data_IF_767469354603
#
_entry.id   IF_767469354603
#
_cell.length_a   1.000
_cell.length_b   1.000
_cell.length_c   1.000
_cell.angle_alpha   90.00
_cell.angle_beta   90.00
_cell.angle_gamma   90.00
#
_symmetry.space_group_name_H-M   'P 1'
#
loop_
_entity.id
_entity.type
_entity.pdbx_description
1 polymer ?
#
# COMPACT_ATOMS: atom_id res chain seq x y z
N UNK A 1 52.77 -28.57 5.37
CA UNK A 1 50.97 -28.68 6.16
C UNK A 1 50.83 -27.24 7.14
N UNK A 2 50.86 -26.47 6.47
CA UNK A 2 50.29 -25.36 6.99
C UNK A 2 48.90 -25.67 8.16
N UNK A 3 49.26 -25.40 9.57
CA UNK A 3 48.38 -25.39 10.47
C UNK A 3 48.03 -24.26 10.87
N UNK A 4 46.80 -23.73 10.58
CA UNK A 4 46.18 -22.07 10.99
C UNK A 4 45.90 -22.61 12.72
N UNK A 5 46.46 -21.99 13.38
CA UNK A 5 45.76 -22.01 14.93
C UNK A 5 45.70 -20.42 15.01
N UNK A 6 44.31 -20.00 15.78
CA UNK A 6 43.77 -18.84 16.13
C UNK A 6 42.59 -17.95 15.16
N UNK A 7 42.02 -19.29 14.82
CA UNK A 7 40.91 -19.00 13.72
C UNK A 7 39.35 -18.10 14.42
N UNK A 8 38.30 -17.19 15.03
CA UNK A 8 38.49 -16.48 15.76
C UNK A 8 37.29 -17.62 15.51
N UNK A 9 36.03 -17.85 16.77
CA UNK A 9 35.16 -18.98 16.36
C UNK A 9 34.02 -18.26 15.20
N UNK A 10 33.35 -19.20 14.37
CA UNK A 10 31.88 -19.09 13.66
C UNK A 10 30.84 -17.74 14.75
N UNK A 11 30.75 -16.95 13.87
CA UNK A 11 29.71 -16.22 14.57
C UNK A 11 28.62 -16.85 14.27
N UNK A 12 27.91 -16.96 15.71
CA UNK A 12 26.81 -17.54 15.89
C UNK A 12 25.77 -16.84 15.70
N UNK A 13 24.59 -17.63 15.60
CA UNK A 13 22.62 -16.86 15.46
C UNK A 13 22.82 -15.81 16.33
N UNK A 14 23.20 -15.90 17.40
CA UNK A 14 22.88 -14.28 18.42
C UNK A 14 24.11 -13.14 18.19
N UNK A 15 25.13 -13.55 17.75
CA UNK A 15 26.39 -12.58 17.12
C UNK A 15 25.50 -12.14 15.96
N UNK A 16 25.23 -12.75 15.62
CA UNK A 16 24.34 -11.96 14.00
C UNK A 16 23.15 -11.33 14.19
N UNK A 17 22.20 -11.42 15.32
CA UNK A 17 21.51 -10.78 15.93
C UNK A 17 21.69 -9.82 16.33
N UNK A 18 22.76 -9.88 17.26
CA UNK A 18 23.19 -8.57 18.30
C UNK A 18 24.01 -7.54 17.12
N UNK A 19 24.51 -8.15 15.74
CA UNK A 19 25.06 -7.13 14.83
C UNK A 19 23.81 -6.19 14.04
N UNK A 20 23.21 -7.23 13.81
CA UNK A 20 21.70 -6.21 13.04
C UNK A 20 20.92 -6.08 13.55
N UNK A 21 21.16 -6.29 14.98
CA UNK A 21 19.59 -5.99 15.82
C UNK A 21 18.94 -4.32 15.61
N UNK A 22 19.89 -3.59 15.04
CA UNK A 22 19.47 -2.13 14.54
C UNK A 22 18.78 -1.91 13.18
N UNK A 23 19.23 -2.45 12.49
CA UNK A 23 18.54 -3.06 10.70
C UNK A 23 17.42 -3.39 11.40
N UNK A 24 17.61 -4.55 11.69
CA UNK A 24 15.62 -5.16 12.08
C UNK A 24 14.69 -4.16 12.31
N UNK A 25 15.00 -3.68 13.22
CA UNK A 25 14.31 -2.62 14.39
C UNK A 25 13.93 -1.67 13.28
N UNK A 26 15.06 -0.78 12.62
CA UNK A 26 14.60 -0.37 10.99
C UNK A 26 13.46 -0.48 10.40
N UNK A 27 14.19 -1.88 10.18
CA UNK A 27 12.83 -2.74 9.06
C UNK A 27 11.68 -2.65 9.69
N UNK A 28 11.45 -3.32 10.93
CA UNK A 28 10.50 -3.70 11.59
C UNK A 28 9.43 -1.95 11.77
N UNK A 29 10.40 -1.00 11.94
CA UNK A 29 9.54 -0.19 12.22
C UNK A 29 9.24 0.85 10.80
N UNK A 30 9.84 0.27 9.77
CA UNK A 30 9.97 0.41 8.28
C UNK A 30 8.26 -0.10 8.17
N UNK A 31 8.38 -1.22 8.51
CA UNK A 31 6.75 -1.96 7.98
C UNK A 31 5.76 -1.45 8.45
N UNK A 32 5.79 -1.29 9.97
CA UNK A 32 4.86 0.01 10.60
C UNK A 32 4.21 1.14 9.81
N UNK A 33 4.93 1.81 9.58
CA UNK A 33 4.84 2.97 8.88
C UNK A 33 4.53 2.82 7.20
N UNK A 34 4.68 1.86 6.99
CA UNK A 34 3.92 1.51 5.79
C UNK A 34 2.36 0.66 5.70
N UNK A 35 2.41 0.25 6.78
CA UNK A 35 1.19 -0.56 6.76
C UNK A 35 0.30 0.72 7.56
N UNK A 36 0.65 1.60 8.04
CA UNK A 36 0.04 2.82 8.79
C UNK A 36 -0.60 3.48 7.76
N UNK A 37 0.65 3.74 6.74
CA UNK A 37 0.49 4.70 5.75
C UNK A 37 -0.74 4.28 4.48
N UNK A 38 -0.41 2.87 4.06
CA UNK A 38 -1.17 1.76 3.23
C UNK A 38 -2.80 2.07 4.18
N UNK A 39 -3.03 2.19 5.52
CA UNK A 39 -4.79 2.82 6.00
C UNK A 39 -4.82 4.01 5.77
N UNK A 40 -4.28 5.13 5.60
CA UNK A 40 -4.72 6.43 5.08
C UNK A 40 -5.52 6.54 3.80
N UNK A 41 -6.63 5.78 3.23
CA UNK A 41 -7.17 5.90 2.07
C UNK A 41 -8.62 6.35 2.87
N UNK A 42 -8.90 7.28 2.49
CA UNK A 42 -10.31 7.92 3.40
C UNK A 42 -10.89 7.10 2.59
N UNK A 43 -12.08 6.22 4.11
CA UNK A 43 -12.85 5.76 3.28
C UNK A 43 -14.07 6.10 2.00
N UNK A 44 -14.46 5.43 1.00
CA UNK A 44 -15.79 5.76 0.20
C UNK A 44 -16.61 6.59 1.31
N UNK A 45 -17.37 7.43 0.87
CA UNK A 45 -18.83 7.96 1.76
C UNK A 45 -19.87 7.32 0.88
N UNK A 46 -20.68 6.85 1.36
CA UNK A 46 -21.71 5.71 0.17
C UNK A 46 -22.76 7.15 -0.56
N UNK A 47 -22.33 8.35 0.06
CA UNK A 47 -23.52 9.31 -0.76
C UNK A 47 -22.48 9.77 -2.02
N UNK A 48 -21.36 9.83 -1.96
CA UNK A 48 -20.86 10.84 -2.80
C UNK A 48 -20.57 9.93 -3.72
N UNK A 49 -20.14 10.69 -5.08
CA UNK A 49 -20.17 9.96 -6.48
C UNK A 49 -18.30 10.16 -6.41
N UNK A 50 -17.75 9.29 -7.01
CA UNK A 50 -16.80 8.99 -7.46
C UNK A 50 -16.26 8.51 -9.29
N UNK A 51 -15.11 9.12 -9.56
CA UNK A 51 -14.76 8.87 -10.48
C UNK A 51 -13.81 7.88 -10.65
N UNK A 52 -13.69 6.47 -10.90
CA UNK A 52 -12.81 5.89 -11.53
C UNK A 52 -11.85 5.96 -12.55
N UNK A 53 -10.60 5.76 -11.97
CA UNK A 53 -9.60 5.31 -12.90
C UNK A 53 -8.28 4.44 -12.94
N UNK A 54 -7.89 3.78 -14.15
CA UNK A 54 -6.40 3.13 -13.36
C UNK A 54 -5.18 3.48 -13.74
N UNK A 55 -4.22 3.56 -12.78
CA UNK A 55 -3.07 3.94 -12.86
C UNK A 55 -2.09 2.89 -11.89
N UNK A 56 -1.05 2.89 -12.88
CA UNK A 56 -0.71 1.68 -12.58
C UNK A 56 -0.71 0.13 -11.85
N UNK A 57 -2.14 -0.55 -12.92
CA UNK A 57 -2.87 -1.56 -12.23
C UNK A 57 -3.53 -1.29 -11.22
N UNK A 58 -3.56 -0.19 -10.72
CA UNK A 58 -4.26 0.35 -9.51
C UNK A 58 -5.64 0.98 -9.68
N UNK A 59 -6.70 0.85 -8.74
CA UNK A 59 -8.16 1.69 -9.06
C UNK A 59 -7.55 2.40 -8.03
N UNK A 60 -7.63 3.88 -8.60
CA UNK A 60 -8.00 5.00 -8.16
C UNK A 60 -9.68 5.38 -7.78
N UNK A 61 -9.52 5.96 -6.84
CA UNK A 61 -11.59 6.89 -6.65
C UNK A 61 -11.20 8.18 -6.70
N UNK A 62 -11.43 9.00 -7.01
CA UNK A 62 -11.44 10.60 -6.91
C UNK A 62 -12.93 10.73 -6.80
N UNK A 63 -12.82 11.78 -5.75
CA UNK A 63 -14.72 12.58 -5.17
C UNK A 63 -14.83 13.40 -6.77
N UNK A 64 -15.67 13.39 -6.94
CA UNK A 64 -16.44 14.00 -8.29
C UNK A 64 -17.49 15.04 -7.60
N UNK A 65 -17.63 16.17 -7.93
CA UNK A 65 -18.74 17.16 -7.82
C UNK A 65 -19.94 16.54 -7.83
N UNK A 66 -20.73 15.68 -7.81
CA UNK A 66 -21.86 15.02 -8.06
C UNK A 66 -21.94 14.19 -9.16
N UNK A 67 -22.79 13.90 -9.81
CA UNK A 67 -23.27 12.73 -10.61
C UNK A 67 -23.05 13.54 -12.16
N UNK A 68 -23.56 14.95 -12.29
CA UNK A 68 -22.72 15.36 -13.70
C UNK A 68 -21.40 15.49 -13.82
N UNK A 69 -20.87 15.99 -12.46
CA UNK A 69 -19.45 16.32 -13.03
C UNK A 69 -18.51 14.95 -12.89
N UNK A 70 -19.09 14.22 -12.10
CA UNK A 70 -18.53 12.64 -12.27
C UNK A 70 -18.93 12.00 -13.57
N UNK A 71 -19.74 11.98 -14.93
CA UNK A 71 -20.15 11.36 -15.85
C UNK A 71 -19.18 12.10 -17.01
N UNK A 72 -18.96 13.40 -16.29
CA UNK A 72 -18.11 14.51 -17.72
C UNK A 72 -16.83 14.50 -17.66
N UNK A 73 -16.37 13.79 -16.54
CA UNK A 73 -14.98 13.03 -16.42
C UNK A 73 -15.49 11.60 -17.46
N UNK A 74 -16.00 10.51 -17.22
CA UNK A 74 -15.98 9.80 -18.11
C UNK A 74 -16.08 10.07 -19.62
N UNK A 75 -16.89 10.85 -19.82
CA UNK A 75 -17.37 11.51 -21.63
C UNK A 75 -15.67 12.29 -21.74
N UNK A 76 -15.04 12.63 -21.23
CA UNK A 76 -13.93 13.46 -21.27
C UNK A 76 -12.65 12.16 -21.39
N UNK A 77 -12.98 10.94 -21.09
CA UNK A 77 -11.90 9.83 -20.84
C UNK A 77 -10.93 10.09 -20.33
N UNK A 78 -10.95 11.06 -18.99
CA UNK A 78 -10.32 10.67 -17.50
C UNK A 78 -10.52 10.01 -16.59
N UNK A 79 -11.26 8.85 -16.66
CA UNK A 79 -12.21 7.72 -16.01
C UNK A 79 -13.15 7.22 -16.65
N UNK A 80 -12.57 5.46 -16.11
CA UNK A 80 -13.08 4.21 -17.00
C UNK A 80 -14.97 4.22 -16.90
N UNK A 81 -15.26 4.63 -15.19
CA UNK A 81 -16.42 4.17 -14.70
C UNK A 81 -16.74 5.69 -13.65
N UNK A 82 -18.27 5.69 -13.50
CA UNK A 82 -18.24 6.43 -12.35
C UNK A 82 -19.83 5.98 -11.56
N UNK A 83 -19.49 6.24 -10.22
CA UNK A 83 -20.76 5.60 -9.22
C UNK A 83 -20.67 6.29 -7.88
N UNK A 84 -21.35 5.56 -7.22
CA UNK A 84 -21.75 6.06 -5.06
C UNK A 84 -20.45 5.12 -4.97
N UNK A 85 -20.27 5.97 -3.29
CA UNK A 85 -19.07 5.25 -2.88
C UNK A 85 -20.14 3.76 -2.05
N UNK A 86 -21.28 3.89 -2.39
CA UNK A 86 -21.97 2.38 -1.56
C UNK A 86 -21.46 1.34 -2.47
N UNK A 87 -22.10 1.15 -4.15
CA UNK A 87 -21.86 0.90 -5.35
C UNK A 87 -20.51 0.71 -5.48
N UNK A 88 -19.62 0.94 -5.05
CA UNK A 88 -18.00 0.61 -5.14
C UNK A 88 -17.73 0.64 -4.15
N UNK A 89 -18.23 0.07 -2.84
CA UNK A 89 -17.42 -0.40 -1.60
C UNK A 89 -17.78 -2.16 -1.86
N UNK A 90 -18.93 -2.27 -2.62
CA UNK A 90 -19.39 -3.45 -2.71
C UNK A 90 -18.69 -4.64 -3.66
N UNK A 91 -17.64 -3.15 -4.65
CA UNK A 91 -17.14 -4.04 -5.33
C UNK A 91 -15.49 -5.07 -4.72
N UNK A 92 -15.36 -4.05 -3.67
CA UNK A 92 -13.86 -4.36 -3.10
C UNK A 92 -14.05 -5.77 -2.12
N UNK A 93 -15.41 -6.53 -1.92
CA UNK A 93 -15.52 -7.78 -0.97
C UNK A 93 -16.09 -8.80 -1.61
N UNK A 94 -15.80 -9.06 -2.90
CA UNK A 94 -16.53 -9.95 -3.44
C UNK A 94 -15.49 -11.12 -3.95
N UNK A 95 -14.24 -11.15 -3.69
CA UNK A 95 -12.76 -11.75 -3.90
C UNK A 95 -12.38 -12.21 -2.69
#
# INVERSE_FOLDING_TARGET
>A
MLRVYNLPPEPGMRDWLRENGRLIAALIAWSVVMVCSASVVAPLSDTEWYAVRTVENGLIYERANGEHGCLARVAAGDAITCGQGKDLTGKLRAD
#
